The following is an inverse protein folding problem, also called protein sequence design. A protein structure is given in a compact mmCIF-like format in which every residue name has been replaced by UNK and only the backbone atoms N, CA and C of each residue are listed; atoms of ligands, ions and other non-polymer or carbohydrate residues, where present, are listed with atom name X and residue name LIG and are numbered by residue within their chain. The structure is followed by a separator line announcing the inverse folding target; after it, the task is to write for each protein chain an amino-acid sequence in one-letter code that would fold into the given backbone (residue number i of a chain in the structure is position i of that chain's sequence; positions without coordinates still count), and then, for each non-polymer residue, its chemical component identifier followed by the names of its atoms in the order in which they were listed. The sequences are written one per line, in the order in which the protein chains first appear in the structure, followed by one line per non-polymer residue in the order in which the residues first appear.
data_IF_189567594926
#
_entry.id   IF_189567594926
#
_cell.length_a   1.000
_cell.length_b   1.000
_cell.length_c   1.000
_cell.angle_alpha   90.00
_cell.angle_beta   90.00
_cell.angle_gamma   90.00
#
_symmetry.space_group_name_H-M   'P 1'
#
loop_
_entity.id
_entity.type
_entity.pdbx_description
1 polymer ?
#
# COMPACT_ATOMS: atom_id res chain seq x y z
N UNK A 1 -18.47 -1.81 15.31
CA UNK A 1 -17.20 -2.89 14.71
C UNK A 1 -16.30 -2.26 13.37
N UNK A 2 -16.06 -1.94 12.55
CA UNK A 2 -14.98 -1.64 11.74
C UNK A 2 -14.08 -0.53 12.22
N UNK A 3 -14.85 0.44 12.60
CA UNK A 3 -13.84 1.55 14.11
C UNK A 3 -13.07 0.94 15.23
N UNK A 4 -13.52 0.40 15.81
CA UNK A 4 -13.25 -0.36 16.44
C UNK A 4 -11.91 -1.03 16.33
N UNK A 5 -12.13 -2.00 15.32
CA UNK A 5 -10.79 -2.86 14.66
C UNK A 5 -10.24 -1.81 14.40
N UNK A 6 -9.61 -1.01 13.49
CA UNK A 6 -8.75 0.09 13.13
C UNK A 6 -8.46 0.52 14.26
N UNK A 7 -8.85 1.41 15.41
CA UNK A 7 -8.76 1.91 16.63
C UNK A 7 -7.56 1.06 17.66
N UNK A 8 -7.81 -0.35 17.24
CA UNK A 8 -7.60 -1.34 18.41
C UNK A 8 -5.62 -1.66 17.41
N UNK A 9 -6.05 -1.61 16.14
CA UNK A 9 -4.93 -1.84 15.63
C UNK A 9 -3.61 -0.66 15.19
N UNK A 10 -4.20 0.26 15.18
CA UNK A 10 -3.56 2.09 15.66
C UNK A 10 -2.93 1.92 16.56
N UNK A 11 -3.93 1.64 18.04
CA UNK A 11 -3.55 1.53 19.02
C UNK A 11 -2.24 0.50 19.41
N UNK A 12 -2.44 -0.47 19.27
CA UNK A 12 -1.52 -1.31 18.65
C UNK A 12 -0.18 -0.89 18.14
N UNK A 13 0.08 -0.53 16.68
CA UNK A 13 1.19 0.10 16.12
C UNK A 13 1.84 1.37 16.63
N UNK A 14 1.16 2.35 17.35
CA UNK A 14 1.44 3.34 18.01
C UNK A 14 2.02 3.22 19.41
N UNK A 15 1.69 2.13 20.16
CA UNK A 15 2.85 0.87 21.17
C UNK A 15 4.22 0.68 20.45
N UNK A 16 3.92 0.32 19.30
CA UNK A 16 5.83 -0.27 18.79
C UNK A 16 6.36 0.84 18.11
N UNK A 17 6.05 2.13 18.18
CA UNK A 17 7.04 3.26 17.81
C UNK A 17 6.83 4.08 19.01
N UNK A 18 6.58 3.85 20.42
CA UNK A 18 6.39 4.04 21.87
C UNK A 18 8.10 4.99 22.09
N UNK A 19 9.27 3.97 22.00
CA UNK A 19 10.13 4.81 22.16
C UNK A 19 11.13 4.88 20.63
N UNK A 20 10.49 5.18 19.63
CA UNK A 20 11.45 5.39 18.19
C UNK A 20 11.23 7.19 18.07
N UNK A 21 12.97 7.26 18.36
CA UNK A 21 13.71 8.43 18.50
C UNK A 21 13.98 8.71 16.80
N UNK A 22 14.02 7.74 15.82
CA UNK A 22 14.65 7.96 14.59
C UNK A 22 13.33 7.99 13.46
N UNK A 23 13.28 8.49 13.14
CA UNK A 23 11.88 8.87 11.96
C UNK A 23 12.61 8.81 10.33
N UNK A 24 13.86 7.90 10.15
CA UNK A 24 14.31 8.51 9.18
C UNK A 24 14.00 6.73 8.71
N UNK A 25 13.85 6.71 7.75
CA UNK A 25 13.79 4.92 6.77
C UNK A 25 14.60 3.99 7.04
N UNK A 26 15.52 4.43 7.85
CA UNK A 26 16.36 2.80 8.83
C UNK A 26 15.59 2.69 10.18
N UNK A 27 15.22 4.04 10.72
CA UNK A 27 14.53 3.72 11.96
C UNK A 27 13.30 3.36 11.64
N UNK A 28 12.50 3.55 11.07
CA UNK A 28 11.41 2.99 10.53
C UNK A 28 11.43 1.23 10.08
N UNK A 29 12.58 1.29 9.13
CA UNK A 29 12.54 -0.19 9.29
C UNK A 29 13.15 -1.31 10.77
N UNK A 30 13.85 -0.57 11.14
CA UNK A 30 14.32 -1.31 12.31
C UNK A 30 13.06 -1.43 13.36
N UNK A 31 12.31 -0.49 13.14
CA UNK A 31 11.03 -0.54 14.36
C UNK A 31 10.24 -2.08 14.40
N UNK A 32 9.54 -1.72 15.46
CA UNK A 32 8.42 -3.24 15.74
C UNK A 32 7.15 -2.81 14.61
N UNK A 33 6.83 -2.10 13.85
CA UNK A 33 6.15 -2.15 12.97
C UNK A 33 5.33 -3.42 12.07
N UNK A 34 4.36 -3.22 11.68
CA UNK A 34 3.90 -3.96 10.82
C UNK A 34 4.70 -4.21 9.57
N UNK A 35 4.64 -5.44 8.93
CA UNK A 35 5.34 -5.55 7.67
C UNK A 35 4.80 -4.19 6.33
N UNK A 36 3.51 -4.44 6.62
CA UNK A 36 2.65 -4.01 5.56
C UNK A 36 2.75 -2.35 5.78
N UNK A 37 3.01 -2.01 7.27
CA UNK A 37 2.76 -0.39 7.55
C UNK A 37 4.23 -0.07 7.07
N UNK A 38 5.15 -0.67 7.53
CA UNK A 38 6.41 -0.55 6.96
C UNK A 38 6.13 -0.61 5.10
N UNK A 39 6.54 -1.50 4.47
CA UNK A 39 6.36 -1.18 3.38
C UNK A 39 5.55 -0.02 2.41
N UNK A 40 4.13 0.30 3.21
CA UNK A 40 3.77 1.57 3.09
C UNK A 40 4.04 2.99 3.16
N UNK A 41 4.76 2.81 4.57
CA UNK A 41 5.74 4.02 5.22
C UNK A 41 6.61 4.31 3.96
N UNK A 42 7.46 3.11 3.08
CA UNK A 42 8.81 3.38 2.78
C UNK A 42 8.34 4.08 0.98
N UNK A 43 6.94 3.45 0.87
CA UNK A 43 6.51 4.30 -0.51
C UNK A 43 5.55 5.91 -0.49
N UNK A 44 4.69 6.29 0.51
CA UNK A 44 4.34 7.13 0.71
C UNK A 44 4.83 8.12 1.41
N UNK A 45 5.58 7.42 2.58
CA UNK A 45 5.50 9.02 3.42
C UNK A 45 6.74 9.40 3.37
N UNK A 46 7.55 9.60 2.55
CA UNK A 46 9.19 10.52 2.15
C UNK A 46 9.81 10.44 2.99
N UNK A 47 9.98 11.70 3.62
CA UNK A 47 10.77 12.27 4.63
C UNK A 47 10.04 12.53 5.89
N UNK A 48 9.59 11.23 6.58
CA UNK A 48 8.73 12.10 7.93
C UNK A 48 9.54 13.38 9.43
N UNK A 49 8.82 14.31 8.92
CA UNK A 49 9.39 15.30 9.83
C UNK A 49 9.23 15.07 11.75
N UNK A 50 7.62 14.68 11.90
CA UNK A 50 7.68 14.78 13.02
C UNK A 50 6.79 13.22 13.65
N UNK A 51 6.60 13.25 15.05
CA UNK A 51 5.66 12.09 15.10
C UNK A 51 4.17 12.05 14.98
N UNK A 52 3.71 13.10 14.90
CA UNK A 52 2.34 13.39 14.59
C UNK A 52 1.87 13.38 12.83
N UNK A 53 3.16 12.85 12.25
CA UNK A 53 3.21 12.93 10.79
C UNK A 53 3.24 11.31 10.74
N UNK A 54 4.15 10.67 11.60
CA UNK A 54 4.28 9.19 11.35
C UNK A 54 3.35 8.04 11.53
N UNK A 55 2.22 8.90 12.62
CA UNK A 55 0.82 8.26 13.35
C UNK A 55 0.32 8.60 12.12
N UNK A 56 -0.09 9.43 11.41
CA UNK A 56 -1.08 9.91 10.57
C UNK A 56 -0.98 8.88 9.34
N UNK A 57 0.45 8.29 9.18
CA UNK A 57 0.37 7.67 7.92
C UNK A 57 0.22 6.10 8.24
N UNK A 58 0.38 6.06 9.34
CA UNK A 58 0.45 4.59 10.48
C UNK A 58 -1.04 4.49 10.29
N UNK A 59 -1.92 5.26 10.80
CA UNK A 59 -3.41 5.50 10.57
C UNK A 59 -3.67 5.00 8.76
N UNK A 60 -3.64 5.95 8.10
CA UNK A 60 -3.51 5.58 6.65
C UNK A 60 -3.34 4.29 5.75
N UNK A 61 -1.86 3.26 6.39
CA UNK A 61 -1.52 2.19 6.20
C UNK A 61 -2.78 1.29 6.95
N UNK A 62 -3.28 1.10 8.28
CA UNK A 62 -3.83 0.56 8.33
C UNK A 62 -5.53 0.17 7.45
N UNK A 63 -6.15 1.56 7.52
CA UNK A 63 -7.13 1.70 6.64
C UNK A 63 -7.28 1.26 5.14
N UNK A 64 -6.30 0.77 4.41
CA UNK A 64 -5.47 0.63 3.46
C UNK A 64 -5.18 -0.91 3.55
N UNK A 65 -4.67 -1.46 4.37
CA UNK A 65 -4.40 -3.10 4.53
C UNK A 65 -5.79 -4.04 4.82
N UNK A 66 -6.64 -2.80 5.69
CA UNK A 66 -8.35 -3.37 6.04
C UNK A 66 -9.39 -3.63 5.16
N UNK A 67 -8.92 -2.32 4.03
CA UNK A 67 -9.82 -2.01 2.75
C UNK A 67 -9.46 -3.15 1.90
N UNK A 68 -7.91 -3.70 1.61
CA UNK A 68 -7.40 -4.23 1.20
C UNK A 68 -7.86 -5.85 1.10
N UNK A 69 -7.91 -6.32 2.69
CA UNK A 69 -8.62 -7.49 3.06
C UNK A 69 -9.84 -7.48 2.56
N UNK A 70 -10.89 -6.38 2.83
CA UNK A 70 -12.06 -6.67 2.22
C UNK A 70 -12.59 -6.93 0.92
N UNK A 71 -11.89 -5.83 -0.08
CA UNK A 71 -11.79 -5.34 -1.56
C UNK A 71 -10.76 -5.69 -2.03
N UNK A 72 -10.26 -6.31 -1.96
CA UNK A 72 -8.71 -5.97 -2.80
C UNK A 72 -8.47 -5.39 -3.98
N UNK A 73 -9.37 -5.78 -4.98
CA UNK A 73 -9.74 -5.16 -6.57
C UNK A 73 -9.57 -3.71 -6.33
N UNK A 74 -10.66 -3.24 -6.14
CA UNK A 74 -11.28 -2.19 -5.56
C UNK A 74 -9.98 -0.96 -5.02
N UNK A 75 -9.78 -1.98 -3.80
CA UNK A 75 -8.49 -1.00 -3.19
C UNK A 75 -7.38 -0.78 -3.89
N UNK A 76 -6.82 -2.08 -4.48
CA UNK A 76 -5.52 -2.17 -5.52
C UNK A 76 -5.62 -0.83 -6.29
N UNK A 77 -6.79 -0.74 -7.33
CA UNK A 77 -7.36 0.74 -8.34
C UNK A 77 -7.41 1.70 -7.79
N UNK A 78 -8.36 1.90 -6.67
CA UNK A 78 -8.35 2.87 -5.89
C UNK A 78 -7.22 3.79 -5.61
N UNK A 79 -6.03 3.01 -4.91
CA UNK A 79 -4.45 3.06 -4.24
C UNK A 79 -3.53 3.72 -5.29
N UNK A 80 -3.80 2.82 -6.37
CA UNK A 80 -2.18 2.93 -7.20
C UNK A 80 -3.09 4.79 -8.33
N UNK A 81 -4.45 4.08 -8.91
CA UNK A 81 -4.79 5.66 -9.59
C UNK A 81 -5.32 6.46 -8.71
N UNK A 82 -5.86 6.47 -7.60
CA UNK A 82 -6.58 7.45 -6.82
C UNK A 82 -7.28 8.35 -7.93
N UNK A 83 -7.77 8.98 -8.45
CA UNK A 83 -8.54 10.02 -9.03
C UNK A 83 -7.92 10.04 -10.53
N UNK A 84 -7.01 9.59 -11.12
CA UNK A 84 -6.64 9.38 -12.12
C UNK A 84 -6.91 8.00 -12.97
N UNK A 85 -6.86 8.70 -14.31
CA UNK A 85 -7.26 7.54 -15.30
C UNK A 85 -6.14 6.57 -15.92
N UNK A 86 -4.87 7.25 -15.40
CA UNK A 86 -3.90 6.26 -16.39
C UNK A 86 -2.26 6.87 -14.81
N UNK A 87 -1.12 6.41 -15.15
CA UNK A 87 -0.27 5.96 -14.32
C UNK A 87 0.97 5.74 -14.83
N UNK A 88 2.63 6.04 -14.29
CA UNK A 88 3.54 5.38 -14.75
C UNK A 88 3.81 4.29 -14.66
N UNK A 89 4.54 3.76 -15.32
CA UNK A 89 4.52 1.65 -14.66
C UNK A 89 5.07 1.41 -13.62
N UNK A 90 6.17 2.02 -13.78
CA UNK A 90 7.75 2.62 -12.12
C UNK A 90 6.22 2.81 -10.55
N UNK A 91 5.03 3.87 -11.46
CA UNK A 91 4.79 4.31 -9.66
C UNK A 91 3.69 2.78 -9.28
N UNK A 92 3.24 2.17 -10.76
CA UNK A 92 2.15 0.82 -10.37
C UNK A 92 3.19 0.02 -9.85
N UNK A 93 4.12 -0.18 -9.86
CA UNK A 93 5.09 -1.45 -9.47
C UNK A 93 5.26 -1.09 -8.25
N UNK A 94 5.49 0.49 -8.02
CA UNK A 94 5.94 1.01 -6.23
C UNK A 94 4.98 0.78 -5.54
N UNK A 95 3.63 0.92 -5.94
CA UNK A 95 2.40 0.97 -5.01
C UNK A 95 1.83 -0.68 -4.94
N UNK A 96 2.12 -1.08 -6.14
CA UNK A 96 1.34 -2.73 -5.67
C UNK A 96 2.42 -3.56 -5.06
N UNK A 97 4.01 -3.31 -4.78
CA UNK A 97 4.61 -3.47 -4.07
C UNK A 97 3.95 -4.11 -2.32
N UNK A 98 3.15 -3.17 -2.03
CA UNK A 98 2.72 -3.04 -0.54
C UNK A 98 1.92 -4.04 -0.10
N UNK A 99 1.19 -4.95 -0.97
CA UNK A 99 0.26 -5.96 -0.90
C UNK A 99 1.06 -7.23 -1.30
N UNK A 100 0.79 -7.49 0.29
CA UNK A 100 1.86 -9.38 0.09
C UNK A 100 0.51 -10.32 0.23
N UNK A 101 -0.32 -10.17 0.65
CA UNK A 101 -1.87 -10.47 0.38
C UNK A 101 -2.71 -10.62 -0.78
N UNK A 102 -3.10 -11.82 -1.61
CA UNK A 102 -3.27 -11.84 -2.48
C UNK A 102 -2.26 -12.07 -3.80
N UNK A 103 -0.65 -12.27 -3.23
CA UNK A 103 0.21 -11.64 -4.30
C UNK A 103 0.02 -12.31 -5.67
N UNK A 104 -1.12 -13.07 -5.80
CA UNK A 104 -1.46 -13.25 -7.55
C UNK A 104 -1.51 -11.86 -8.18
N UNK A 105 -2.46 -11.08 -7.97
CA UNK A 105 -2.36 -9.62 -8.31
C UNK A 105 -1.41 -8.55 -8.58
N UNK A 106 -0.68 -8.98 -7.48
CA UNK A 106 1.15 -8.41 -7.92
C UNK A 106 1.80 -8.93 -9.07
N UNK A 107 1.48 -10.35 -9.38
CA UNK A 107 2.00 -10.89 -10.22
C UNK A 107 1.57 -10.73 -11.58
N UNK A 108 0.33 -10.61 -11.70
CA UNK A 108 -0.49 -10.66 -12.82
C UNK A 108 -0.07 -9.31 -13.84
N UNK A 109 0.02 -8.18 -12.49
CA UNK A 109 -0.50 -7.11 -12.74
C UNK A 109 1.64 -6.39 -13.30
N UNK A 110 2.20 -6.92 -12.78
CA UNK A 110 4.03 -7.05 -13.02
C UNK A 110 4.35 -8.21 -14.04
N UNK A 111 3.46 -9.03 -14.72
CA UNK A 111 3.65 -9.31 -15.92
C UNK A 111 3.10 -8.91 -16.77
N UNK A 112 2.34 -8.38 -16.74
CA UNK A 112 1.68 -7.28 -17.31
C UNK A 112 2.28 -6.10 -18.31
N UNK A 113 3.05 -5.63 -16.97
CA UNK A 113 3.75 -4.19 -17.37
C UNK A 113 5.27 -4.76 -17.77
N UNK A 114 6.18 -5.57 -17.47
CA UNK A 114 7.01 -6.17 -18.02
C UNK A 114 6.71 -6.41 -19.98
N UNK A 115 5.65 -6.48 -20.39
CA UNK A 115 5.37 -6.48 -21.79
C UNK A 115 5.45 -5.18 -22.66
N UNK A 116 4.61 -4.57 -21.71
CA UNK A 116 4.15 -2.96 -22.03
C UNK A 116 5.19 -2.07 -22.21
N UNK A 117 4.98 -1.64 -23.60
CA UNK A 117 6.44 -0.46 -24.21
C UNK A 117 5.73 0.90 -23.74
N UNK A 118 4.46 1.07 -23.18
CA UNK A 118 4.06 2.62 -23.40
C UNK A 118 4.13 3.30 -22.21
N UNK A 119 4.28 4.72 -22.77
CA UNK A 119 4.66 5.60 -21.26
C UNK A 119 3.82 5.99 -20.01
N UNK A 120 2.58 5.82 -20.38
CA UNK A 120 1.35 5.53 -19.16
C UNK A 120 0.64 4.22 -19.44
N UNK A 121 0.24 3.21 -18.48
CA UNK A 121 -1.02 2.59 -18.12
C UNK A 121 -2.20 2.81 -17.74
N UNK A 122 -3.04 2.74 -18.39
CA UNK A 122 -4.71 3.20 -18.34
C UNK A 122 -4.89 2.44 -17.00
N UNK A 123 -5.74 2.69 -16.10
CA UNK A 123 -6.85 2.46 -15.07
C UNK A 123 -7.14 0.76 -15.50
N UNK A 124 -8.31 1.25 -16.76
CA UNK A 124 -9.03 0.22 -17.59
C UNK A 124 -8.20 -1.15 -17.56
N UNK A 125 -6.84 -1.31 -18.14
CA UNK A 125 -5.65 -2.53 -18.54
C UNK A 125 -5.86 -2.98 -17.46
N UNK A 126 -5.11 -2.11 -16.24
CA UNK A 126 -5.20 -3.00 -15.10
C UNK A 126 -6.44 -3.64 -14.27
N UNK A 127 -7.37 -3.08 -14.43
CA UNK A 127 -8.70 -3.68 -14.03
C UNK A 127 -8.71 -4.90 -14.77
N UNK A 128 -8.48 -4.92 -15.99
CA UNK A 128 -8.53 -6.41 -17.01
C UNK A 128 -7.79 -7.52 -16.26
N UNK A 129 -6.78 -6.70 -16.50
CA UNK A 129 -5.67 -8.59 -15.58
C UNK A 129 -6.03 -8.35 -14.40
N UNK A 130 -6.29 -8.05 -13.38
CA UNK A 130 -7.46 -7.44 -12.26
C UNK A 130 -8.41 -8.62 -12.03
N UNK A 131 -9.31 -8.84 -13.07
CA UNK A 131 -10.57 -9.41 -13.52
C UNK A 131 -10.16 -10.71 -13.99
N UNK A 132 -9.56 -10.90 -15.03
CA UNK A 132 -8.60 -11.95 -15.18
C UNK A 132 -8.18 -12.77 -14.40
N UNK A 133 -7.38 -12.38 -13.38
CA UNK A 133 -7.03 -13.35 -12.63
C UNK A 133 -7.54 -14.32 -12.09
N UNK A 134 -9.15 -13.51 -11.14
CA UNK A 134 -10.05 -14.12 -10.33
C UNK A 134 -10.71 -15.09 -11.24
N UNK A 135 -10.47 -15.32 -12.47
CA UNK A 135 -11.38 -16.64 -13.29
C UNK A 135 -11.20 -17.64 -13.53
N UNK A 136 -9.57 -17.62 -12.95
CA UNK A 136 -8.26 -18.80 -13.13
C UNK A 136 -8.68 -19.18 -11.54
#
# INVERSE_FOLDING_TARGET
MFEQIIDKRYKTEIKNIEFLSDYTSQGIFNSKLDPFTKSFLSVEAGNIKSRSELENYIGKAIRLQINYTIRPKWTILNYIFVDKDSQLPEVITSKISIFKFYRYYEEAINAYLKEVTTLTVMRSSIKEIIDDTDSM
#
